data_IF_797045192709
#
_entry.id   IF_797045192709
#
_cell.length_a   1.000
_cell.length_b   1.000
_cell.length_c   1.000
_cell.angle_alpha   90.00
_cell.angle_beta   90.00
_cell.angle_gamma   90.00
#
_symmetry.space_group_name_H-M   'P 1'
#
loop_
_entity.id
_entity.type
_entity.pdbx_description
1 polymer ?
#
# COMPACT_ATOMS: atom_id res chain seq x y z
N UNK A 1 5.72 -16.29 2.38
CA UNK A 1 4.82 -16.71 1.16
C UNK A 1 5.85 -16.35 0.21
N UNK A 2 6.74 -17.59 -0.88
CA UNK A 2 6.97 -17.28 -1.94
C UNK A 2 6.03 -17.27 -3.00
N UNK A 3 6.29 -15.88 -3.96
CA UNK A 3 5.29 -15.49 -4.86
C UNK A 3 6.19 -16.57 -6.14
N UNK A 4 4.87 -16.57 -7.21
CA UNK A 4 4.98 -17.63 -8.15
C UNK A 4 5.94 -16.83 -9.05
N UNK A 5 6.96 -17.72 -9.96
CA UNK A 5 8.11 -17.00 -9.92
C UNK A 5 8.09 -16.92 -11.36
N UNK A 6 7.05 -17.78 -11.99
CA UNK A 6 7.11 -17.80 -13.78
C UNK A 6 5.51 -17.01 -13.21
N UNK A 7 4.83 -16.64 -12.70
CA UNK A 7 3.71 -15.26 -12.86
C UNK A 7 4.67 -13.98 -12.35
N UNK A 8 5.88 -13.83 -11.91
CA UNK A 8 6.66 -12.80 -12.12
C UNK A 8 7.24 -12.68 -13.53
N UNK A 9 7.81 -13.27 -13.32
CA UNK A 9 8.76 -13.64 -14.96
C UNK A 9 7.62 -12.94 -16.00
N UNK A 10 6.42 -13.74 -16.22
CA UNK A 10 5.68 -13.31 -17.57
C UNK A 10 5.39 -11.80 -17.41
N UNK A 11 4.88 -11.43 -15.70
CA UNK A 11 4.54 -9.76 -15.88
C UNK A 11 5.72 -9.27 -15.68
N UNK A 12 7.23 -9.45 -15.81
CA UNK A 12 8.07 -8.57 -16.23
C UNK A 12 8.42 -8.56 -17.62
N UNK A 13 8.23 -9.66 -18.34
CA UNK A 13 8.01 -9.46 -20.03
C UNK A 13 7.17 -9.00 -20.52
N UNK A 14 6.10 -9.26 -20.04
CA UNK A 14 5.20 -7.77 -20.47
C UNK A 14 5.60 -6.63 -20.14
N UNK A 15 5.71 -5.59 -19.20
CA UNK A 15 5.96 -4.95 -18.72
C UNK A 15 7.73 -4.21 -19.58
N UNK A 16 8.62 -5.30 -19.99
CA UNK A 16 9.75 -5.35 -20.48
C UNK A 16 9.08 -4.59 -22.02
N UNK A 17 7.88 -5.69 -22.29
CA UNK A 17 7.25 -5.71 -24.18
C UNK A 17 7.12 -3.74 -24.09
N UNK A 18 5.99 -3.46 -22.73
CA UNK A 18 5.45 -2.52 -22.95
C UNK A 18 6.28 -0.93 -23.03
N UNK A 19 7.08 -1.65 -22.52
CA UNK A 19 8.52 -0.55 -21.91
C UNK A 19 8.97 -0.37 -23.35
N UNK A 20 9.62 -1.36 -24.09
CA UNK A 20 10.37 -1.06 -25.15
C UNK A 20 9.24 -0.52 -26.19
N UNK A 21 7.84 -0.62 -26.42
CA UNK A 21 6.71 -0.16 -27.37
C UNK A 21 7.00 1.51 -26.66
N UNK A 22 7.00 1.97 -25.26
CA UNK A 22 6.94 3.04 -24.97
C UNK A 22 7.93 4.10 -25.30
N UNK A 23 9.43 3.40 -25.15
CA UNK A 23 10.47 4.09 -26.15
C UNK A 23 10.05 4.28 -27.12
N UNK A 24 10.02 3.56 -27.67
CA UNK A 24 10.06 3.42 -29.49
C UNK A 24 9.13 4.74 -29.71
N UNK A 25 7.82 5.56 -29.33
CA UNK A 25 6.68 5.92 -29.52
C UNK A 25 6.86 7.60 -28.88
N UNK A 26 8.40 7.86 -28.72
CA UNK A 26 8.35 9.32 -28.31
C UNK A 26 7.57 9.89 -27.26
N UNK A 27 8.02 9.72 -26.19
CA UNK A 27 7.12 9.62 -25.01
C UNK A 27 6.66 11.30 -24.29
N UNK A 28 7.91 12.34 -24.78
CA UNK A 28 7.95 13.30 -24.89
C UNK A 28 6.81 13.87 -25.41
N UNK A 29 7.01 13.77 -26.65
CA UNK A 29 6.00 14.28 -28.01
C UNK A 29 4.80 14.47 -27.42
N UNK A 30 4.06 12.80 -26.68
CA UNK A 30 3.41 12.21 -26.25
C UNK A 30 2.67 13.38 -24.90
N UNK A 31 3.41 13.58 -23.98
CA UNK A 31 3.30 14.21 -22.88
C UNK A 31 3.18 15.69 -23.32
N UNK A 32 3.50 16.16 -24.13
CA UNK A 32 3.34 17.72 -24.32
C UNK A 32 1.89 17.72 -25.37
N UNK A 33 1.45 16.91 -25.91
CA UNK A 33 0.38 16.75 -26.54
C UNK A 33 -0.71 16.83 -25.72
N UNK A 34 -0.57 15.74 -24.77
CA UNK A 34 -1.79 15.80 -23.58
C UNK A 34 -1.59 16.88 -22.51
N UNK A 35 -0.15 17.66 -22.40
CA UNK A 35 -0.24 18.86 -21.45
C UNK A 35 -0.87 20.11 -22.57
N UNK A 36 -0.45 19.98 -23.98
CA UNK A 36 -1.29 21.57 -24.92
C UNK A 36 -2.84 21.00 -24.87
N UNK A 37 -3.21 20.13 -25.20
CA UNK A 37 -4.80 19.34 -25.01
C UNK A 37 -5.41 20.02 -23.89
N UNK A 38 -4.73 19.65 -22.88
CA UNK A 38 -5.69 19.96 -21.91
C UNK A 38 -5.49 21.73 -20.63
N UNK A 39 -3.96 21.94 -20.95
CA UNK A 39 -4.02 23.44 -20.58
C UNK A 39 -3.60 24.15 -21.60
N UNK A 40 -4.41 24.63 -22.84
CA UNK A 40 -3.84 25.39 -23.96
C UNK A 40 -3.98 26.98 -23.53
N UNK A 41 -4.28 27.44 -22.27
CA UNK A 41 -4.24 28.51 -21.76
C UNK A 41 -2.96 28.94 -21.20
N UNK A 42 -2.44 27.68 -20.89
CA UNK A 42 -0.73 27.82 -20.15
C UNK A 42 0.32 28.06 -21.24
N UNK A 43 0.05 28.65 -22.29
CA UNK A 43 1.22 28.36 -24.04
C UNK A 43 1.13 27.13 -24.08
N UNK A 44 2.25 27.12 -25.37
CA UNK A 44 2.77 26.06 -25.82
C UNK A 44 3.71 25.42 -24.56
N UNK A 45 3.86 23.91 -24.90
CA UNK A 45 4.98 23.49 -24.57
C UNK A 45 5.99 23.22 -25.30
N UNK A 46 6.95 23.58 -24.32
CA UNK A 46 8.95 23.36 -25.15
C UNK A 46 9.21 22.44 -25.05
N UNK A 47 8.91 21.89 -24.21
CA UNK A 47 10.09 20.81 -23.52
C UNK A 47 9.47 19.65 -22.70
N UNK A 48 9.19 18.21 -22.55
CA UNK A 48 9.51 17.41 -21.68
C UNK A 48 10.10 16.54 -21.94
N UNK A 49 10.48 15.93 -20.59
CA UNK A 49 11.76 15.01 -20.19
C UNK A 49 11.19 13.69 -19.38
N UNK A 50 12.01 12.54 -18.95
CA UNK A 50 11.10 11.67 -18.35
C UNK A 50 11.93 11.98 -16.77
N UNK A 51 10.83 12.41 -15.79
CA UNK A 51 11.41 13.04 -14.53
C UNK A 51 11.71 11.85 -13.40
N UNK A 52 10.64 11.14 -13.49
CA UNK A 52 10.98 9.78 -12.13
C UNK A 52 10.02 8.14 -13.07
N UNK A 53 10.91 7.03 -12.49
CA UNK A 53 9.93 6.18 -13.31
C UNK A 53 10.06 5.55 -11.74
N UNK A 54 9.02 5.17 -11.14
CA UNK A 54 8.54 4.56 -9.79
C UNK A 54 8.21 2.91 -10.40
N UNK A 55 7.67 2.15 -9.40
CA UNK A 55 7.61 1.03 -9.54
C UNK A 55 5.56 0.81 -10.33
N UNK A 56 5.36 1.40 -10.15
CA UNK A 56 3.61 1.61 -10.78
C UNK A 56 3.45 2.71 -11.81
N UNK A 57 4.58 3.62 -11.86
CA UNK A 57 4.11 4.68 -12.44
C UNK A 57 5.86 5.48 -13.59
N UNK A 58 5.35 5.51 -14.19
CA UNK A 58 6.57 6.74 -15.17
C UNK A 58 5.82 8.41 -15.52
N UNK A 59 6.95 9.22 -14.63
CA UNK A 59 6.38 10.58 -14.82
C UNK A 59 7.02 11.61 -15.28
N UNK A 60 7.01 12.21 -16.41
CA UNK A 60 7.16 13.37 -17.42
C UNK A 60 6.66 14.38 -16.69
N UNK A 61 7.81 15.46 -17.04
CA UNK A 61 7.66 17.09 -16.60
C UNK A 61 7.80 17.74 -17.87
N UNK A 62 6.69 18.41 -17.88
CA UNK A 62 6.95 19.38 -19.00
C UNK A 62 6.84 20.62 -18.90
N UNK A 63 7.44 21.33 -19.60
CA UNK A 63 7.74 22.63 -19.20
C UNK A 63 6.90 23.81 -20.64
N UNK A 64 6.54 25.09 -20.11
CA UNK A 64 5.93 26.10 -21.16
C UNK A 64 6.50 26.81 -21.18
N UNK A 65 6.24 27.77 -22.57
CA UNK A 65 7.11 28.84 -22.97
C UNK A 65 7.17 29.71 -22.15
N UNK A 66 7.09 30.61 -21.07
CA UNK A 66 6.57 31.48 -20.45
C UNK A 66 7.74 32.58 -20.09
N UNK A 67 7.63 33.25 -21.13
CA UNK A 67 8.62 35.12 -21.32
C UNK A 67 8.48 35.33 -19.55
N UNK A 68 7.26 34.98 -19.14
CA UNK A 68 6.67 35.96 -17.93
C UNK A 68 7.15 34.81 -16.53
N UNK A 69 7.42 33.64 -16.54
CA UNK A 69 7.54 32.70 -15.48
C UNK A 69 6.28 32.16 -14.65
N UNK A 70 4.90 33.14 -15.06
CA UNK A 70 3.89 33.02 -14.27
C UNK A 70 3.56 31.41 -14.02
N UNK A 71 3.33 30.42 -15.34
CA UNK A 71 2.61 29.08 -15.31
C UNK A 71 3.70 27.78 -14.75
N UNK A 72 3.39 26.99 -13.76
CA UNK A 72 4.37 26.12 -13.61
C UNK A 72 4.55 24.90 -14.52
N UNK A 73 5.59 24.40 -14.12
CA UNK A 73 6.06 23.34 -14.80
C UNK A 73 4.57 21.84 -14.22
N UNK A 74 3.99 21.15 -15.15
CA UNK A 74 3.80 20.10 -14.94
C UNK A 74 4.17 18.49 -14.66
N UNK A 75 3.67 17.73 -14.44
CA UNK A 75 4.16 16.63 -14.23
C UNK A 75 2.53 15.52 -14.45
N UNK A 76 3.20 14.71 -15.97
CA UNK A 76 2.19 13.94 -16.50
C UNK A 76 3.05 12.52 -16.04
N UNK A 77 1.84 11.58 -15.13
CA UNK A 77 2.09 10.40 -14.49
C UNK A 77 1.32 9.45 -15.40
N UNK A 78 1.77 8.31 -15.83
CA UNK A 78 1.58 7.11 -16.40
C UNK A 78 1.40 6.00 -15.94
N UNK A 79 0.25 5.11 -16.03
CA UNK A 79 -0.07 3.54 -15.23
C UNK A 79 1.31 2.58 -16.32
N UNK A 80 2.19 2.02 -15.05
CA UNK A 80 2.70 0.89 -16.16
C UNK A 80 2.18 -0.57 -16.29
N UNK A 81 2.01 -0.47 -17.43
CA UNK A 81 1.37 -2.18 -17.71
C UNK A 81 2.23 -3.27 -17.36
N UNK A 82 1.76 -4.35 -16.68
CA UNK A 82 2.52 -5.17 -16.02
C UNK A 82 2.53 -5.10 -14.69
N UNK A 83 3.10 -3.85 -14.55
CA UNK A 83 3.71 -3.73 -12.66
C UNK A 83 2.17 -3.19 -11.80
N UNK A 84 1.68 -1.95 -12.31
CA UNK A 84 -0.10 -2.08 -11.57
C UNK A 84 -1.01 -3.31 -12.59
N UNK A 85 -1.70 -4.26 -12.47
CA UNK A 85 -2.76 -4.63 -12.85
C UNK A 85 -3.86 -3.86 -13.64
N UNK A 86 -5.31 -3.86 -11.98
CA UNK A 86 -6.14 -2.77 -12.62
C UNK A 86 -5.54 -1.42 -12.54
N UNK A 87 -4.81 -0.66 -13.83
CA UNK A 87 -4.51 0.45 -14.16
C UNK A 87 -5.36 1.48 -14.08
N UNK A 88 -6.49 1.07 -14.58
CA UNK A 88 -8.04 2.34 -15.19
C UNK A 88 -8.43 2.51 -13.42
N UNK A 89 -8.82 1.44 -12.53
CA UNK A 89 -9.84 1.91 -11.34
C UNK A 89 -8.54 2.21 -10.70
N UNK A 90 -7.46 1.82 -10.30
CA UNK A 90 -6.03 2.74 -9.65
C UNK A 90 -6.36 3.87 -10.00
N UNK A 91 -5.80 4.44 -11.05
CA UNK A 91 -5.75 5.93 -11.49
C UNK A 91 -7.44 6.43 -11.20
N UNK A 92 -8.17 6.03 -11.56
CA UNK A 92 -9.43 6.38 -10.69
C UNK A 92 -9.32 7.07 -9.44
N UNK A 93 -9.09 6.16 -8.36
CA UNK A 93 -9.62 5.62 -7.02
C UNK A 93 -8.07 6.75 -6.65
N UNK A 94 -6.99 7.17 -7.35
CA UNK A 94 -5.66 8.21 -6.85
C UNK A 94 -6.39 9.51 -7.31
N UNK A 95 -7.13 9.67 -8.49
CA UNK A 95 -7.46 10.96 -8.80
C UNK A 95 -8.57 11.33 -8.00
N UNK A 96 -9.80 10.92 -8.00
CA UNK A 96 -10.58 10.67 -6.82
C UNK A 96 -9.92 10.96 -5.17
N UNK A 97 -9.35 10.29 -4.90
CA UNK A 97 -8.50 10.55 -3.11
C UNK A 97 -7.96 11.95 -3.20
N UNK A 98 -7.03 12.26 -4.12
CA UNK A 98 -6.08 13.34 -4.46
C UNK A 98 -7.56 14.83 -4.78
N UNK A 99 -8.67 14.65 -5.04
CA UNK A 99 -9.47 15.61 -5.32
C UNK A 99 -9.98 15.93 -3.81
N UNK A 100 -10.54 14.65 -3.81
CA UNK A 100 -11.01 14.27 -1.64
C UNK A 100 -9.90 15.20 -0.92
N UNK A 101 -9.00 14.90 -0.53
CA UNK A 101 -8.12 15.17 0.46
C UNK A 101 -7.29 16.93 0.18
N UNK A 102 -7.29 17.43 -1.33
CA UNK A 102 -7.27 18.75 -1.71
C UNK A 102 -8.19 19.79 -0.99
N UNK A 103 -9.48 19.45 -1.07
CA UNK A 103 -10.98 19.89 -0.49
C UNK A 103 -10.66 19.89 0.70
N UNK A 104 -10.87 18.65 1.73
CA UNK A 104 -11.14 18.23 3.02
C UNK A 104 -10.08 18.52 4.07
N UNK A 105 -8.77 18.48 3.67
CA UNK A 105 -7.56 18.59 4.65
C UNK A 105 -6.78 19.42 4.47
N UNK A 106 -6.15 19.78 5.65
CA UNK A 106 -4.85 20.90 4.87
C UNK A 106 -3.42 20.01 4.97
N UNK A 107 -3.87 18.83 4.08
CA UNK A 107 -2.75 18.33 3.61
C UNK A 107 -2.30 19.03 2.52
N UNK A 108 -1.17 19.35 2.09
CA UNK A 108 -0.40 19.73 0.77
C UNK A 108 -0.04 18.75 -0.21
N UNK A 109 -1.01 19.19 -1.48
CA UNK A 109 -0.59 18.01 -2.34
C UNK A 109 -0.54 18.57 -3.59
N UNK A 110 -0.09 17.87 -4.67
CA UNK A 110 0.02 17.96 -5.78
C UNK A 110 -1.92 18.62 -6.61
N UNK A 111 -1.41 19.38 -7.73
CA UNK A 111 -3.25 19.73 -7.55
C UNK A 111 -3.01 18.98 -9.29
N UNK A 112 -4.73 18.07 -9.22
CA UNK A 112 -4.51 17.31 -10.52
C UNK A 112 -5.65 18.24 -11.59
N UNK A 113 -5.02 18.63 -12.92
CA UNK A 113 -5.56 19.33 -13.70
C UNK A 113 -6.65 18.57 -14.63
N UNK A 114 -5.94 17.11 -14.67
CA UNK A 114 -6.94 16.06 -15.85
C UNK A 114 -6.30 14.79 -15.44
N UNK A 115 -7.40 14.03 -15.66
CA UNK A 115 -6.91 12.49 -16.31
C UNK A 115 -7.25 11.63 -17.43
N UNK A 116 -7.25 10.55 -17.57
CA UNK A 116 -7.75 10.03 -18.80
C UNK A 116 -6.83 8.88 -19.45
N UNK A 117 -7.49 8.20 -20.65
CA UNK A 117 -6.73 7.35 -20.98
C UNK A 117 -6.19 7.76 -22.28
N UNK A 118 -5.12 6.86 -22.34
CA UNK A 118 -4.54 7.26 -24.05
C UNK A 118 -4.06 5.69 -24.49
N UNK A 119 -3.35 5.42 -25.42
CA UNK A 119 -2.79 4.26 -26.10
C UNK A 119 -1.26 3.87 -25.36
N UNK A 120 -0.69 5.05 -24.41
CA UNK A 120 0.22 4.07 -23.26
C UNK A 120 -1.05 3.49 -22.39
N UNK A 121 -1.99 3.80 -22.01
CA UNK A 121 -2.71 3.47 -20.75
C UNK A 121 -3.31 4.60 -19.81
N UNK A 122 -3.95 4.17 -19.15
CA UNK A 122 -4.38 5.67 -18.57
C UNK A 122 -3.22 6.72 -17.60
N UNK A 123 -3.48 8.03 -17.34
CA UNK A 123 -2.60 8.83 -17.03
C UNK A 123 -3.37 10.15 -16.29
N UNK A 124 -2.37 10.89 -15.11
CA UNK A 124 -3.03 11.98 -14.43
C UNK A 124 -1.92 12.80 -14.56
N UNK A 125 -2.56 14.38 -14.62
CA UNK A 125 -1.49 15.77 -15.51
C UNK A 125 -2.09 16.13 -14.21
N UNK A 126 -0.74 16.89 -13.39
CA UNK A 126 -0.53 17.18 -11.78
C UNK A 126 0.07 18.55 -11.96
N UNK A 127 -0.01 19.45 -11.13
CA UNK A 127 1.10 20.47 -10.77
C UNK A 127 2.78 20.00 -10.37
N UNK A 128 3.73 20.45 -10.92
CA UNK A 128 4.69 19.95 -10.60
C UNK A 128 5.02 20.67 -9.27
N UNK A 129 5.44 19.85 -8.05
CA UNK A 129 5.91 20.21 -6.97
C UNK A 129 7.39 20.19 -6.70
N UNK A 130 8.22 21.19 -6.19
CA UNK A 130 9.66 21.20 -6.27
C UNK A 130 9.81 20.73 -4.09
N UNK A 131 10.86 19.64 -3.82
CA UNK A 131 10.67 19.76 -2.77
C UNK A 131 11.84 18.36 -2.97
N UNK A 132 12.33 17.78 -1.59
CA UNK A 132 13.29 16.41 -1.60
C UNK A 132 12.63 15.92 -0.63
N UNK A 133 12.44 14.70 -1.05
CA UNK A 133 12.05 13.17 -0.25
C UNK A 133 12.51 13.11 1.33
N UNK A 134 11.42 13.26 2.61
CA UNK A 134 12.00 13.31 3.81
C UNK A 134 12.98 11.87 3.91
N UNK A 135 12.41 11.06 3.45
CA UNK A 135 13.06 9.88 3.52
C UNK A 135 14.86 9.94 2.74
N UNK A 136 14.99 10.77 2.00
CA UNK A 136 16.58 11.43 1.73
C UNK A 136 17.05 11.83 2.36
N UNK A 137 16.39 12.86 3.46
CA UNK A 137 16.99 13.25 4.46
C UNK A 137 17.60 12.37 5.76
N UNK A 138 16.27 11.43 5.75
CA UNK A 138 16.24 10.39 6.95
C UNK A 138 17.93 9.30 6.75
N UNK A 139 17.82 9.07 5.78
CA UNK A 139 18.95 8.13 5.14
C UNK A 139 20.14 8.35 5.66
N UNK A 140 20.79 6.61 5.68
CA UNK A 140 22.34 6.51 6.01
C UNK A 140 22.66 6.69 4.59
N UNK A 141 23.58 7.97 4.17
CA UNK A 141 24.45 8.14 3.07
C UNK A 141 25.53 7.27 2.92
N UNK A 142 26.01 6.47 4.02
CA UNK A 142 27.36 5.63 3.76
C UNK A 142 26.85 3.95 3.61
N UNK A 143 25.41 4.10 3.47
CA UNK A 143 24.80 2.92 2.96
C UNK A 143 25.16 3.02 1.13
N UNK A 144 25.76 1.88 0.52
CA UNK A 144 25.90 2.22 -0.97
C UNK A 144 23.92 1.45 -1.29
N UNK A 145 23.71 2.37 -2.58
CA UNK A 145 23.06 1.79 -3.82
C UNK A 145 21.68 1.02 -2.92
N UNK A 146 20.20 1.24 -2.68
CA UNK A 146 19.44 0.64 -2.71
C UNK A 146 18.32 1.22 -2.10
N UNK A 147 17.15 0.65 -1.06
CA UNK A 147 16.11 1.21 -0.80
C UNK A 147 16.44 2.14 0.28
N UNK A 148 16.09 3.15 0.92
CA UNK A 148 16.56 4.28 1.85
C UNK A 148 16.54 3.67 3.41
N UNK A 149 17.41 3.28 3.91
CA UNK A 149 17.30 3.11 5.38
C UNK A 149 17.67 4.21 6.64
N UNK A 150 17.28 4.06 7.72
CA UNK A 150 16.78 5.37 8.30
C UNK A 150 18.45 5.17 9.05
N UNK A 151 19.04 6.73 8.99
CA UNK A 151 20.54 6.85 9.50
C UNK A 151 21.00 6.62 11.09
N UNK A 152 21.61 5.42 11.99
CA UNK A 152 21.71 5.63 12.77
C UNK A 152 22.22 6.46 13.95
N UNK A 153 23.27 7.28 13.18
CA UNK A 153 23.32 8.64 13.91
C UNK A 153 22.98 9.48 13.29
N UNK A 154 21.89 9.40 13.05
CA UNK A 154 20.90 10.43 13.08
C UNK A 154 20.63 11.28 14.51
N UNK A 155 20.77 12.82 14.49
CA UNK A 155 20.66 13.43 15.73
C UNK A 155 19.02 13.27 16.16
N UNK A 156 18.65 13.65 17.32
CA UNK A 156 17.26 13.25 18.03
C UNK A 156 16.66 14.27 17.34
N UNK A 157 17.22 15.33 17.66
CA UNK A 157 16.31 16.69 17.32
C UNK A 157 15.90 16.45 15.63
N UNK A 158 16.77 16.01 14.55
CA UNK A 158 16.74 16.48 13.18
C UNK A 158 15.31 14.64 12.67
N UNK A 159 15.56 13.62 13.62
CA UNK A 159 15.02 12.61 13.78
C UNK A 159 13.04 13.18 14.67
N UNK A 160 13.16 13.84 15.67
CA UNK A 160 11.82 14.76 16.05
C UNK A 160 11.24 15.52 15.30
N UNK A 161 11.94 16.51 14.56
CA UNK A 161 11.55 17.33 13.46
C UNK A 161 11.10 16.17 12.28
N UNK A 162 11.17 15.73 11.90
CA UNK A 162 10.87 14.54 10.80
C UNK A 162 9.53 13.76 10.78
N UNK A 163 9.92 13.41 12.10
CA UNK A 163 8.19 12.72 12.58
C UNK A 163 7.25 14.07 13.30
N UNK A 164 7.81 14.91 13.84
CA UNK A 164 6.38 16.27 13.51
C UNK A 164 6.03 16.29 12.45
N UNK A 165 6.65 16.29 11.32
CA UNK A 165 6.17 16.94 10.23
C UNK A 165 5.09 15.43 9.82
N UNK A 166 6.05 14.56 9.30
CA UNK A 166 4.76 12.85 9.53
C UNK A 166 3.59 12.91 10.70
N UNK A 167 3.85 13.24 12.02
CA UNK A 167 2.90 13.67 12.86
C UNK A 167 1.48 14.08 12.25
N UNK A 168 1.66 15.39 12.35
CA UNK A 168 0.92 15.99 11.75
C UNK A 168 -0.27 15.91 10.93
N UNK A 169 0.18 14.83 9.71
CA UNK A 169 -0.07 14.34 8.19
C UNK A 169 -0.65 13.05 8.57
N UNK A 170 -0.01 12.32 9.71
CA UNK A 170 -1.39 11.22 10.03
C UNK A 170 -1.98 11.74 10.93
N UNK A 171 -2.44 12.90 12.10
CA UNK A 171 -3.47 13.33 12.44
C UNK A 171 -4.37 13.94 10.99
N UNK A 172 -3.93 14.49 10.50
CA UNK A 172 -4.95 15.08 9.80
C UNK A 172 -5.64 14.07 8.72
N UNK A 173 -4.56 13.30 8.02
CA UNK A 173 -5.17 11.95 7.89
C UNK A 173 -6.73 11.05 8.78
N UNK A 174 -6.07 11.16 9.60
CA UNK A 174 -6.92 10.08 10.61
C UNK A 174 -8.10 10.82 10.96
N UNK A 175 -8.35 12.10 10.69
CA UNK A 175 -9.78 13.15 11.29
C UNK A 175 -10.80 12.77 10.20
N UNK A 176 -10.42 12.80 9.34
CA UNK A 176 -11.49 12.74 8.49
C UNK A 176 -12.21 10.74 8.04
N UNK A 177 -13.44 10.91 8.32
CA UNK A 177 -14.29 9.79 8.80
C UNK A 177 -15.67 9.52 7.52
N UNK A 178 -15.41 8.20 7.63
CA UNK A 178 -16.42 7.51 6.50
C UNK A 178 -16.91 6.44 7.00
N UNK A 179 -18.89 5.88 6.66
CA UNK A 179 -19.49 5.20 7.46
C UNK A 179 -19.35 3.61 6.60
N UNK A 180 -18.29 3.43 6.08
CA UNK A 180 -18.11 2.76 5.10
C UNK A 180 -16.33 2.13 4.57
N UNK A 181 -16.12 1.31 4.66
CA UNK A 181 -14.61 0.69 3.90
C UNK A 181 -15.06 0.80 2.80
N UNK A 182 -13.75 1.29 1.72
CA UNK A 182 -13.73 1.01 0.46
C UNK A 182 -13.20 2.63 -0.35
N UNK A 183 -13.45 2.48 -1.56
CA UNK A 183 -12.20 3.68 -2.45
C UNK A 183 -13.61 4.76 -3.03
N UNK A 184 -12.90 5.84 -2.57
CA UNK A 184 -13.34 7.26 -3.07
C UNK A 184 -13.78 7.05 -4.76
N UNK A 185 -15.41 7.64 -4.85
CA UNK A 185 -15.54 7.90 -6.21
C UNK A 185 -16.05 9.87 -6.03
N UNK A 186 -15.65 10.17 -6.90
CA UNK A 186 -15.68 11.42 -7.49
C UNK A 186 -16.94 11.41 -7.90
N UNK A 187 -18.14 11.75 -7.47
CA UNK A 187 -19.44 11.98 -7.95
C UNK A 187 -20.19 13.42 -8.37
N UNK A 188 -21.29 13.45 -8.99
CA UNK A 188 -21.63 14.46 -9.10
C UNK A 188 -21.65 15.88 -8.24
N UNK A 189 -21.18 17.01 -8.92
CA UNK A 189 -21.04 18.30 -8.21
C UNK A 189 -20.26 18.16 -7.17
N UNK A 190 -18.79 17.63 -7.50
CA UNK A 190 -17.49 17.99 -6.20
C UNK A 190 -18.10 16.92 -5.38
N UNK A 191 -18.99 15.88 -5.27
CA UNK A 191 -19.48 15.12 -4.00
C UNK A 191 -18.62 13.72 -3.68
N UNK A 192 -18.19 13.32 -2.56
CA UNK A 192 -17.30 12.25 -2.70
C UNK A 192 -18.19 11.15 -1.60
N UNK A 193 -18.08 9.91 -2.27
CA UNK A 193 -19.02 8.93 -1.45
C UNK A 193 -18.09 7.66 -1.68
N UNK A 194 -18.02 6.57 -0.62
CA UNK A 194 -17.52 5.52 -1.07
C UNK A 194 -18.09 4.25 -1.62
N UNK A 195 -17.96 3.81 -3.00
CA UNK A 195 -19.08 3.30 -3.83
C UNK A 195 -18.24 2.20 -4.55
N UNK A 196 -17.14 1.96 -4.24
CA UNK A 196 -16.02 0.66 -4.48
C UNK A 196 -15.40 0.07 -3.73
N UNK A 197 -15.00 -1.35 -3.92
CA UNK A 197 -14.34 -1.97 -2.99
C UNK A 197 -12.59 -1.16 -2.56
N UNK A 198 -12.22 -1.20 -1.56
CA UNK A 198 -10.82 -1.29 -1.61
C UNK A 198 -9.95 -1.17 -2.87
N UNK A 199 -9.00 -1.08 -3.33
CA UNK A 199 -7.89 -1.08 -4.52
C UNK A 199 -6.48 -1.07 -3.15
N UNK A 200 -6.19 -2.18 -2.95
CA UNK A 200 -4.62 -2.45 -1.90
C UNK A 200 -3.38 -2.83 -2.83
N UNK A 201 -2.48 -2.15 -2.40
CA UNK A 201 -0.93 -2.72 -2.55
C UNK A 201 -1.28 -3.89 -2.52
N UNK A 202 -1.45 -4.86 -1.79
CA UNK A 202 -1.67 -6.27 -1.61
C UNK A 202 -2.28 -7.16 -2.75
N UNK A 203 -3.47 -6.78 -2.97
CA UNK A 203 -4.53 -6.81 -3.44
C UNK A 203 -3.80 -7.51 -5.34
N UNK A 204 -2.76 -5.47 -5.50
CA UNK A 204 -2.13 -5.70 -6.81
C UNK A 204 -0.74 -6.80 -6.49
N UNK A 205 -0.17 -6.65 -5.43
CA UNK A 205 0.72 -8.26 -5.37
C UNK A 205 0.30 -9.56 -5.98
N UNK A 206 -0.85 -9.73 -4.95
CA UNK A 206 -1.75 -10.91 -5.53
C UNK A 206 -1.73 -11.50 -6.94
N UNK A 207 -2.08 -10.18 -7.95
CA UNK A 207 -2.78 -10.58 -9.00
C UNK A 207 -1.57 -10.97 -9.84
N UNK A 208 -0.71 -9.97 -9.55
CA UNK A 208 1.10 -9.98 -10.38
C UNK A 208 1.87 -10.53 -9.85
N UNK A 209 2.27 -10.93 -8.83
CA UNK A 209 3.14 -11.72 -8.31
C UNK A 209 2.67 -13.21 -7.83
N UNK A 210 1.61 -13.47 -7.58
CA UNK A 210 0.56 -14.94 -7.46
C UNK A 210 -0.23 -15.08 -8.63
N UNK A 211 -0.42 -14.39 -9.40
CA UNK A 211 -1.61 -14.61 -10.68
C UNK A 211 -2.98 -15.05 -10.12
N UNK A 212 -3.03 -14.15 -9.12
CA UNK A 212 -4.79 -14.78 -8.62
C UNK A 212 -5.65 -14.08 -9.27
N UNK A 213 -6.59 -14.71 -9.38
CA UNK A 213 -8.11 -14.53 -10.57
C UNK A 213 -8.70 -13.23 -10.08
N UNK A 214 -9.59 -12.70 -10.80
CA UNK A 214 -10.20 -11.43 -10.27
C UNK A 214 -11.65 -11.64 -9.37
N UNK A 215 -11.98 -12.98 -9.77
CA UNK A 215 -13.24 -14.01 -9.00
C UNK A 215 -12.52 -13.63 -7.51
N UNK A 216 -11.26 -14.18 -6.94
CA UNK A 216 -10.52 -14.01 -5.53
C UNK A 216 -10.62 -12.95 -4.69
N UNK A 217 -11.60 -11.72 -5.42
CA UNK A 217 -11.45 -10.68 -4.50
C UNK A 217 -12.51 -10.00 -4.59
N UNK A 218 -13.37 -9.06 -3.89
CA UNK A 218 -14.79 -8.59 -3.69
C UNK A 218 -14.85 -7.87 -5.26
N UNK A 219 -16.33 -7.76 -5.46
CA UNK A 219 -16.56 -7.38 -7.14
C UNK A 219 -16.28 -5.59 -6.76
N UNK A 220 -15.99 -4.78 -7.59
CA UNK A 220 -15.30 -3.46 -7.71
C UNK A 220 -16.31 -2.39 -7.48
N UNK A 221 -17.87 -2.86 -6.85
CA UNK A 221 -19.02 -2.09 -6.37
C UNK A 221 -19.11 -2.56 -4.75
N UNK A 222 -18.32 -3.37 -4.06
CA UNK A 222 -18.33 -3.71 -3.55
C UNK A 222 -17.67 -2.92 -2.11
N UNK A 223 -18.34 -2.23 -0.99
CA UNK A 223 -17.89 -1.92 0.21
C UNK A 223 -18.22 -2.41 1.32
N UNK A 224 -17.51 -2.37 2.20
CA UNK A 224 -17.45 -3.08 3.49
C UNK A 224 -18.26 -1.91 4.84
N UNK A 225 -19.09 -2.37 5.62
CA UNK A 225 -19.60 -1.74 6.72
C UNK A 225 -18.61 -2.39 8.23
N UNK A 226 -18.35 -3.52 8.04
CA UNK A 226 -17.30 -3.78 9.49
C UNK A 226 -16.07 -3.99 9.21
N UNK A 227 -15.31 -3.75 10.23
CA UNK A 227 -13.54 -4.03 10.08
C UNK A 227 -13.47 -5.36 10.22
N UNK A 228 -14.28 -6.34 11.35
CA UNK A 228 -14.27 -7.42 11.03
C UNK A 228 -14.69 -7.89 10.07
N UNK A 229 -15.52 -8.07 8.93
CA UNK A 229 -15.35 -8.58 7.50
C UNK A 229 -14.51 -8.39 6.96
N UNK A 230 -14.21 -6.92 6.70
CA UNK A 230 -12.57 -6.51 5.64
C UNK A 230 -11.55 -7.54 6.48
N UNK A 231 -11.55 -7.32 7.50
CA UNK A 231 -10.53 -8.19 7.58
C UNK A 231 -10.51 -9.43 7.35
N UNK A 232 -11.80 -10.13 7.56
CA UNK A 232 -11.97 -11.37 7.05
C UNK A 232 -11.82 -11.92 5.49
N UNK A 233 -12.29 -10.82 4.93
CA UNK A 233 -11.78 -10.21 3.23
C UNK A 233 -10.28 -10.92 3.25
N UNK A 234 -9.50 -9.75 3.52
CA UNK A 234 -7.91 -9.79 4.01
C UNK A 234 -7.38 -11.50 3.76
N UNK A 235 -7.96 -12.44 5.82
CA UNK A 235 -7.83 -13.67 5.47
C UNK A 235 -8.21 -14.49 4.65
N UNK A 236 -9.30 -14.27 4.27
CA UNK A 236 -9.96 -15.23 2.97
C UNK A 236 -8.91 -14.89 1.64
N UNK A 237 -8.36 -14.06 1.06
CA UNK A 237 -7.43 -13.28 -0.12
C UNK A 237 -6.38 -14.19 -0.02
N UNK A 238 -5.36 -14.62 1.97
CA UNK A 238 -4.72 -15.49 1.91
C UNK A 238 -4.71 -16.89 2.20
N UNK A 239 -5.99 -17.47 1.93
CA UNK A 239 -6.28 -18.44 1.74
C UNK A 239 -6.63 -19.05 0.93
N UNK A 240 -7.01 -18.15 0.04
CA UNK A 240 -7.15 -18.07 -1.31
C UNK A 240 -5.74 -18.23 -2.44
N UNK A 241 -5.11 -17.49 -2.04
CA UNK A 241 -3.97 -17.59 -2.72
C UNK A 241 -2.78 -18.83 -2.43
N UNK A 242 -3.29 -19.45 -1.27
CA UNK A 242 -2.48 -20.95 -1.56
C UNK A 242 -3.64 -21.91 -1.96
N UNK A 243 -4.79 -21.54 -2.29
CA UNK A 243 -5.62 -22.71 -2.82
C UNK A 243 -5.64 -22.55 -4.15
N UNK A 244 -5.66 -21.10 -4.74
CA UNK A 244 -5.68 -21.01 -6.56
C UNK A 244 -4.22 -20.72 -6.93
N UNK A 245 -3.21 -21.00 -6.02
CA UNK A 245 -1.48 -21.26 -6.61
C UNK A 245 -1.43 -21.86 -7.53
N UNK A 246 -1.35 -21.95 -8.94
CA UNK A 246 -1.19 -23.09 -9.95
C UNK A 246 -0.46 -24.33 -9.92
N UNK A 247 0.67 -23.75 -8.94
CA UNK A 247 2.44 -24.81 -8.57
C UNK A 247 2.36 -24.73 -7.18
N UNK A 248 3.22 -25.51 -6.73
CA UNK A 248 3.79 -26.01 -5.80
C UNK A 248 5.00 -24.95 -5.74
N UNK A 249 5.19 -24.41 -4.77
CA UNK A 249 7.43 -23.50 -4.77
C UNK A 249 7.92 -25.35 -4.91
N UNK A 250 8.85 -25.28 -5.25
CA UNK A 250 9.77 -26.60 -5.76
C UNK A 250 10.27 -26.63 -4.32
N UNK A 251 10.41 -26.26 -3.27
CA UNK A 251 10.76 -26.48 -2.04
C UNK A 251 9.83 -26.52 -0.92
N UNK A 252 8.76 -26.40 -1.12
CA UNK A 252 7.45 -27.09 -0.05
C UNK A 252 7.40 -28.29 0.61
N UNK A 253 7.55 -28.85 1.26
CA UNK A 253 7.31 -29.97 1.78
C UNK A 253 5.90 -30.06 2.55
N UNK A 254 5.27 -31.60 2.52
CA UNK A 254 3.77 -31.77 2.67
C UNK A 254 3.81 -31.14 4.15
N UNK A 255 4.36 -31.65 5.10
CA UNK A 255 4.33 -30.39 6.43
C UNK A 255 4.48 -29.17 6.73
N UNK A 256 5.56 -28.43 5.76
CA UNK A 256 5.47 -26.97 5.22
C UNK A 256 4.07 -26.37 4.43
N UNK A 257 3.68 -27.17 3.75
CA UNK A 257 2.05 -26.95 3.01
C UNK A 257 1.08 -26.84 4.09
N UNK A 258 1.37 -27.87 4.96
CA UNK A 258 -0.07 -28.16 5.82
C UNK A 258 -0.29 -26.91 6.85
N UNK A 259 1.34 -26.79 7.60
CA UNK A 259 1.68 -25.37 8.65
C UNK A 259 1.21 -24.40 7.95
N UNK A 260 1.12 -24.10 6.42
CA UNK A 260 0.75 -22.19 5.93
C UNK A 260 -0.67 -22.39 5.87
N UNK A 261 -1.52 -23.73 5.22
CA UNK A 261 -2.68 -23.87 5.92
C UNK A 261 -3.31 -23.39 7.24
N UNK A 262 -2.55 -24.74 7.91
CA UNK A 262 -3.36 -23.98 9.54
C UNK A 262 -2.86 -22.49 9.48
N UNK A 263 -2.23 -22.20 9.29
CA UNK A 263 -1.40 -20.61 10.05
C UNK A 263 -2.75 -19.67 9.03
N UNK A 264 -3.64 -20.35 7.58
CA UNK A 264 -4.36 -19.14 7.11
C UNK A 264 -5.99 -19.26 7.84
N UNK A 265 -6.05 -20.59 7.95
CA UNK A 265 -7.60 -20.89 8.99
C UNK A 265 -7.57 -20.33 10.25
N UNK A 266 -6.13 -20.60 11.34
CA UNK A 266 -6.50 -19.57 12.53
C UNK A 266 -6.44 -18.72 12.54
N UNK A 267 -5.74 -17.77 10.82
CA UNK A 267 -5.95 -16.14 10.91
C UNK A 267 -7.48 -16.19 10.48
N UNK A 268 -7.62 -16.73 10.00
CA UNK A 268 -9.30 -16.40 9.50
C UNK A 268 -9.93 -16.45 10.42
N UNK A 269 -9.74 -17.71 11.36
CA UNK A 269 -10.90 -17.95 12.82
C UNK A 269 -10.71 -16.99 13.55
N UNK A 270 -8.66 -16.14 13.58
CA UNK A 270 -8.97 -15.23 14.52
C UNK A 270 -9.68 -13.87 14.63
N UNK A 271 -10.04 -13.53 13.24
CA UNK A 271 -10.16 -12.32 12.46
C UNK A 271 -11.96 -12.03 13.08
N UNK A 272 -12.40 -13.18 13.72
CA UNK A 272 -13.91 -13.34 13.76
C UNK A 272 -13.74 -13.14 15.05
N UNK A 273 -12.89 -12.84 16.08
CA UNK A 273 -13.09 -12.32 17.33
C UNK A 273 -11.78 -11.59 17.97
N UNK A 274 -11.42 -10.78 17.19
CA UNK A 274 -10.26 -10.06 17.42
C UNK A 274 -11.28 -8.76 18.19
N UNK A 275 -10.76 -8.42 19.18
CA UNK A 275 -11.53 -7.40 20.19
C UNK A 275 -10.78 -5.89 19.54
N UNK A 276 -12.10 -5.37 18.67
CA UNK A 276 -11.60 -4.31 17.90
C UNK A 276 -12.56 -3.29 18.83
N UNK A 277 -12.13 -2.08 18.73
CA UNK A 277 -13.18 -0.64 19.78
C UNK A 277 -14.25 -0.91 19.36
N UNK A 278 -14.03 -0.23 17.98
CA UNK A 278 -15.77 0.18 17.33
C UNK A 278 -15.76 -0.29 15.84
N UNK A 279 -16.13 -1.87 15.58
CA UNK A 279 -15.85 -2.40 14.43
C UNK A 279 -17.01 -1.73 13.23
N UNK A 280 -17.71 -1.16 14.03
CA UNK A 280 -18.89 -0.38 12.64
C UNK A 280 -18.21 0.69 12.09
N UNK A 281 -17.42 1.41 12.39
CA UNK A 281 -16.49 2.24 12.23
C UNK A 281 -16.71 3.57 13.28
N UNK A 282 -16.60 5.44 12.88
CA UNK A 282 -15.74 5.52 11.68
C UNK A 282 -15.02 4.82 11.56
N UNK A 283 -14.92 4.67 9.88
CA UNK A 283 -13.79 4.43 8.80
C UNK A 283 -12.75 5.41 8.46
N UNK A 284 -11.64 5.08 8.65
CA UNK A 284 -10.40 6.31 8.44
C UNK A 284 -9.74 6.71 6.50
N UNK A 285 -9.47 7.25 6.45
CA UNK A 285 -8.41 7.21 5.51
C UNK A 285 -7.55 6.84 5.65
N UNK A 286 -6.64 6.05 4.82
CA UNK A 286 -5.89 4.96 4.73
C UNK A 286 -4.87 4.92 3.50
N UNK A 287 -3.63 4.87 3.32
CA UNK A 287 -2.89 4.92 2.58
C UNK A 287 -1.65 3.72 2.47
N UNK A 288 -1.40 2.73 2.04
CA UNK A 288 -0.70 1.62 2.00
C UNK A 288 0.55 2.00 1.94
N UNK A 289 0.97 2.94 1.14
CA UNK A 289 2.14 3.13 0.92
C UNK A 289 3.09 4.78 1.55
N UNK A 290 2.00 5.46 2.50
CA UNK A 290 2.06 6.12 3.57
C UNK A 290 3.24 6.60 3.99
N UNK A 291 4.38 7.12 3.12
CA UNK A 291 5.86 6.94 3.74
C UNK A 291 6.57 8.00 4.08
N UNK A 292 7.99 8.18 4.80
CA UNK A 292 8.50 9.56 4.56
C UNK A 292 9.45 9.44 3.02
N UNK A 293 9.46 8.53 1.82
CA UNK A 293 9.89 9.06 0.76
C UNK A 293 8.87 9.35 -0.19
N UNK A 294 7.47 9.67 0.45
CA UNK A 294 6.38 10.19 -0.73
C UNK A 294 5.82 11.62 0.11
N UNK A 295 6.64 11.69 0.77
CA UNK A 295 6.60 12.96 1.38
C UNK A 295 7.86 14.37 1.24
N UNK A 296 7.45 15.50 0.42
CA UNK A 296 8.41 16.66 0.22
C UNK A 296 8.57 17.71 1.00
N UNK A 297 9.63 17.60 1.11
CA UNK A 297 10.14 19.00 2.14
C UNK A 297 10.83 19.83 1.49
N UNK A 298 10.40 21.15 1.08
CA UNK A 298 10.91 22.39 1.02
C UNK A 298 12.22 22.83 1.87
N UNK A 299 13.38 22.43 1.53
CA UNK A 299 14.66 22.89 2.20
C UNK A 299 14.81 24.59 2.72
N UNK A 300 14.20 25.44 2.26
CA UNK A 300 14.14 26.70 2.96
C UNK A 300 13.30 26.92 3.98
N UNK A 301 12.14 26.61 3.82
CA UNK A 301 11.54 26.68 5.23
C UNK A 301 11.45 25.31 6.33
N UNK A 302 12.06 24.18 5.69
CA UNK A 302 12.10 23.04 6.72
C UNK A 302 10.54 22.62 7.09
N UNK A 303 9.56 22.63 6.02
CA UNK A 303 8.10 22.32 6.01
C UNK A 303 7.40 21.39 5.10
N UNK A 304 6.73 20.33 5.06
CA UNK A 304 6.67 19.75 4.46
C UNK A 304 5.31 20.63 2.97
N UNK A 305 6.41 20.22 1.37
CA UNK A 305 5.70 21.12 0.36
C UNK A 305 4.62 20.46 -0.53
N UNK A 306 4.06 19.45 -0.55
CA UNK A 306 3.28 18.45 -0.39
C UNK A 306 3.55 16.65 -0.23
N UNK A 307 2.88 16.03 -0.31
CA UNK A 307 2.28 14.68 0.01
C UNK A 307 2.37 14.10 -1.75
N UNK A 308 3.24 13.21 -2.35
CA UNK A 308 3.04 12.70 -3.42
C UNK A 308 2.30 11.23 -3.19
N UNK A 309 1.87 10.32 -4.01
CA UNK A 309 1.76 9.40 -4.50
C UNK A 309 0.68 8.83 -3.78
N UNK A 310 -0.90 9.04 -4.04
CA UNK A 310 -1.89 8.37 -3.14
C UNK A 310 -2.62 7.26 -3.93
N UNK A 311 -1.71 6.50 -4.84
CA UNK A 311 -2.14 5.64 -4.95
C UNK A 311 -2.22 4.34 -3.67
N UNK A 312 -3.22 3.41 -4.12
CA UNK A 312 -4.00 2.11 -3.22
C UNK A 312 -4.39 3.46 -1.87
N UNK A 313 -4.97 4.50 -2.21
CA UNK A 313 -5.41 4.93 -0.94
C UNK A 313 -6.53 4.68 -1.06
N UNK A 314 -7.92 4.38 0.75
CA UNK A 314 -9.12 3.78 0.45
C UNK A 314 -9.34 4.02 1.75
N UNK A 315 -10.96 4.63 2.56
CA UNK A 315 -11.06 4.16 3.65
C UNK A 315 -11.25 2.78 4.28
N UNK A 316 -10.83 2.95 5.41
CA UNK A 316 -10.13 1.79 5.90
C UNK A 316 -10.60 1.72 7.46
N UNK A 317 -10.65 0.54 8.51
CA UNK A 317 -10.20 0.24 9.76
C UNK A 317 -9.69 1.42 10.85
N UNK A 318 -10.32 1.85 11.60
CA UNK A 318 -9.99 2.61 12.43
C UNK A 318 -8.42 2.26 12.68
N UNK A 319 -8.42 0.46 13.50
CA UNK A 319 -7.00 0.10 13.98
C UNK A 319 -6.02 -0.28 12.88
N UNK A 320 -6.19 0.41 11.75
CA UNK A 320 -4.88 0.48 10.99
C UNK A 320 -4.01 1.94 11.32
N UNK A 321 -4.62 2.51 11.79
CA UNK A 321 -4.02 3.50 12.26
C UNK A 321 -4.03 3.96 13.48
N UNK A 322 -4.32 3.07 14.39
CA UNK A 322 -3.73 2.94 15.87
C UNK A 322 -2.55 1.46 15.82
N UNK A 323 -1.76 1.55 15.12
CA UNK A 323 -0.74 0.90 14.96
C UNK A 323 0.73 1.40 14.45
N UNK A 324 1.63 1.13 14.95
CA UNK A 324 3.06 1.32 14.74
C UNK A 324 3.26 1.88 13.68
N UNK A 325 3.30 2.70 12.92
CA UNK A 325 4.40 2.97 11.73
C UNK A 325 5.49 1.75 11.28
N UNK A 326 5.09 1.70 9.78
CA UNK A 326 5.94 0.25 9.94
C UNK A 326 7.57 0.92 9.14
N UNK A 327 7.16 2.35 8.88
CA UNK A 327 8.37 3.14 7.64
C UNK A 327 9.16 3.47 9.09
N UNK A 328 8.97 3.65 9.89
CA UNK A 328 10.30 4.30 11.22
C UNK A 328 11.65 3.92 10.85
N UNK A 329 11.67 3.11 10.60
CA UNK A 329 13.31 2.66 9.77
C UNK A 329 13.65 2.68 8.57
N UNK A 330 12.77 3.68 7.63
CA UNK A 330 12.55 3.57 5.95
C UNK A 330 12.81 2.27 5.50
N UNK A 331 12.40 1.16 6.11
CA UNK A 331 12.41 -0.65 5.03
C UNK A 331 10.92 -1.01 5.78
N UNK A 332 10.61 -1.31 4.12
CA UNK A 332 9.61 -2.37 4.11
C UNK A 332 9.59 -3.49 4.75
N UNK A 333 8.09 -3.74 5.19
CA UNK A 333 8.83 -5.20 5.82
C UNK A 333 9.54 -6.24 5.20
N UNK A 334 9.24 -6.14 3.84
CA UNK A 334 10.00 -7.03 3.13
C UNK A 334 11.93 -7.06 3.15
N UNK A 335 12.13 -5.92 3.53
CA UNK A 335 13.54 -5.02 3.73
C UNK A 335 14.28 -5.95 5.06
N UNK A 336 12.84 -6.09 6.10
CA UNK A 336 13.68 -6.59 7.28
C UNK A 336 14.67 -7.59 7.77
N UNK A 337 15.48 -8.10 8.66
CA UNK A 337 16.21 -8.96 8.70
C UNK A 337 15.47 -9.73 8.71
N UNK A 338 16.16 -11.49 8.29
CA UNK A 338 15.81 -12.91 8.39
C UNK A 338 15.63 -13.37 10.02
N UNK A 339 15.80 -12.65 10.91
CA UNK A 339 15.66 -12.82 12.18
C UNK A 339 14.32 -11.76 12.73
N UNK A 340 13.28 -11.83 12.50
CA UNK A 340 12.50 -10.93 12.91
C UNK A 340 12.03 -10.42 14.24
N UNK A 341 13.13 -11.17 15.02
CA UNK A 341 13.07 -10.60 16.45
C UNK A 341 13.81 -9.46 16.44
N UNK A 342 15.22 -8.77 15.98
CA UNK A 342 15.81 -8.06 15.40
C UNK A 342 15.24 -6.71 15.51
N UNK A 343 13.95 -6.86 14.39
CA UNK A 343 13.51 -5.45 14.15
C UNK A 343 12.71 -4.74 15.40
N UNK A 344 12.07 -5.21 16.90
CA UNK A 344 11.73 -4.93 17.86
C UNK A 344 12.74 -3.69 18.30
N UNK A 345 14.03 -4.51 18.68
CA UNK A 345 14.76 -3.86 19.45
C UNK A 345 15.56 -2.65 18.95
N UNK A 346 15.20 -2.91 17.01
CA UNK A 346 15.77 -1.16 16.10
C UNK A 346 14.51 -0.17 16.35
N UNK A 347 13.52 -1.19 16.33
CA UNK A 347 12.12 -0.11 16.04
C UNK A 347 11.65 0.63 17.35
N UNK A 348 11.54 -0.09 18.15
CA UNK A 348 11.65 0.61 19.66
C UNK A 348 12.05 2.06 20.15
N UNK A 349 13.32 1.66 20.03
CA UNK A 349 13.74 3.55 20.70
C UNK A 349 12.98 4.24 19.04
N UNK A 350 12.78 4.16 17.94
CA UNK A 350 12.21 4.86 17.32
C UNK A 350 10.74 5.04 17.53
N UNK A 351 10.44 4.01 17.55
CA UNK A 351 8.85 4.37 17.81
C UNK A 351 8.68 4.98 19.09
N UNK A 352 9.09 4.98 20.09
CA UNK A 352 9.44 5.68 21.39
C UNK A 352 9.14 7.19 20.90
N UNK A 353 10.48 7.78 20.40
CA UNK A 353 10.79 9.13 19.88
C UNK A 353 9.45 9.34 19.11
N UNK A 354 9.21 8.68 17.81
CA UNK A 354 7.70 9.13 17.27
C UNK A 354 6.27 8.96 18.12
N UNK A 355 6.16 8.25 19.44
CA UNK A 355 5.06 8.87 20.37
C UNK A 355 5.26 9.73 21.12
N UNK A 356 6.38 10.09 21.57
CA UNK A 356 6.94 11.59 21.99
C UNK A 356 6.37 12.49 21.23
N UNK A 357 6.61 13.03 20.25
CA UNK A 357 6.38 13.94 19.22
C UNK A 357 4.50 14.00 18.98
N UNK A 358 4.17 12.76 18.83
CA UNK A 358 2.61 12.68 18.49
C UNK A 358 2.04 12.74 19.46
N UNK A 359 2.34 12.52 20.39
CA UNK A 359 1.58 13.18 21.61
C UNK A 359 1.57 14.68 22.41
N UNK A 360 2.79 15.60 21.82
CA UNK A 360 3.05 16.81 21.49
C UNK A 360 2.39 17.35 20.49
N UNK A 361 1.83 17.14 19.84
CA UNK A 361 1.36 17.37 18.25
C UNK A 361 -0.08 17.08 18.54
N UNK A 362 -0.73 16.14 18.79
CA UNK A 362 -2.05 16.11 20.20
C UNK A 362 -2.76 17.11 20.94
N UNK A 363 -1.40 17.28 22.04
CA UNK A 363 -1.93 18.41 22.45
C UNK A 363 -2.22 19.44 22.22
N UNK A 364 -0.68 19.78 21.29
CA UNK A 364 -1.38 20.98 20.80
C UNK A 364 -2.14 21.44 19.79
N UNK A 365 -2.98 20.39 18.88
CA UNK A 365 -4.48 20.04 18.30
C UNK A 365 -5.23 20.70 19.20
N UNK A 366 -5.42 19.87 20.47
CA UNK A 366 -5.80 19.84 21.75
C UNK A 366 -6.31 21.16 21.89
N UNK A 367 -5.23 21.81 21.96
CA UNK A 367 -5.13 23.10 23.03
C UNK A 367 -6.07 24.23 22.22
N UNK A 368 -5.80 24.11 20.62
CA UNK A 368 -6.42 25.04 19.54
C UNK A 368 -7.83 24.73 19.36
N UNK A 369 -8.39 23.38 19.97
CA UNK A 369 -9.80 22.85 19.74
C UNK A 369 -9.82 22.31 18.06
N UNK A 370 -8.60 22.06 17.71
CA UNK A 370 -8.85 21.11 16.66
C UNK A 370 -8.92 19.47 16.00
N UNK A 371 -8.57 19.38 17.66
CA UNK A 371 -8.69 17.59 18.01
C UNK A 371 -9.69 17.29 19.13
N UNK A 372 -10.40 16.32 19.11
CA UNK A 372 -11.23 15.59 20.62
C UNK A 372 -10.20 14.76 20.77
N UNK A 373 -10.17 14.30 22.29
CA UNK A 373 -9.29 13.30 23.59
C UNK A 373 -9.70 12.12 22.78
N UNK A 374 -11.02 11.29 21.79
CA UNK A 374 -11.58 10.32 21.47
C UNK A 374 -10.58 10.51 19.89
N UNK A 375 -10.04 11.07 19.14
CA UNK A 375 -9.58 11.75 18.18
C UNK A 375 -7.59 11.26 18.38
N UNK A 376 -6.95 10.61 19.69
CA UNK A 376 -5.79 10.97 19.89
C UNK A 376 -5.32 9.25 19.66
N UNK A 377 -4.27 9.23 18.73
CA UNK A 377 -3.77 8.23 18.19
C UNK A 377 -2.52 7.40 19.20
N UNK A 378 -1.83 8.35 19.94
CA UNK A 378 -0.21 8.14 20.53
C UNK A 378 -0.65 7.14 21.54
N UNK A 379 -1.89 6.64 22.39
CA UNK A 379 -2.10 5.65 23.58
C UNK A 379 -2.41 4.44 22.67
N UNK A 380 -3.08 4.43 22.26
CA UNK A 380 -3.43 3.23 20.91
C UNK A 380 -2.58 2.91 20.40
N UNK A 381 -2.04 3.77 20.15
CA UNK A 381 -0.61 3.08 19.22
C UNK A 381 0.43 2.68 20.29
N UNK A 382 0.96 3.54 21.13
CA UNK A 382 1.43 2.71 22.16
C UNK A 382 1.10 1.33 22.50
N UNK A 383 -0.15 1.06 22.76
CA UNK A 383 -0.34 -0.41 23.76
C UNK A 383 -0.37 -1.23 21.86
N UNK A 384 -0.22 -0.75 20.69
CA UNK A 384 -0.66 -2.09 19.29
C UNK A 384 0.89 -2.78 19.18
N UNK A 385 1.52 -2.81 20.09
CA UNK A 385 2.90 -3.60 19.81
C UNK A 385 2.93 -4.26 21.32
N UNK A 386 2.26 -4.58 22.05
CA UNK A 386 1.95 -4.89 23.52
C UNK A 386 1.03 -5.74 23.52
N UNK A 387 -0.15 -5.57 22.99
CA UNK A 387 -1.48 -6.20 22.53
C UNK A 387 -1.46 -7.04 21.51
N UNK A 388 -0.88 -6.94 20.57
CA UNK A 388 -0.29 -7.73 19.64
C UNK A 388 -1.09 -7.23 18.13
N UNK A 389 -1.83 -5.80 18.48
CA UNK A 389 -2.57 -5.23 17.05
C UNK A 389 -1.64 -5.34 16.00
N UNK A 390 -0.95 -4.55 16.17
CA UNK A 390 0.55 -4.36 15.14
C UNK A 390 0.61 -5.35 14.19
N UNK A 391 1.06 -6.68 15.07
CA UNK A 391 1.18 -7.56 14.12
C UNK A 391 -0.07 -8.02 13.30
N UNK A 392 -1.27 -8.42 13.96
CA UNK A 392 -2.47 -8.65 13.07
C UNK A 392 -2.35 -7.91 11.96
N UNK A 393 -2.51 -6.29 12.16
CA UNK A 393 -2.77 -5.41 10.84
C UNK A 393 -1.78 -5.57 10.40
N UNK A 394 -0.68 -6.10 10.20
CA UNK A 394 0.63 -5.79 9.16
C UNK A 394 0.53 -7.41 8.79
N UNK A 395 -0.36 -8.12 9.36
CA UNK A 395 -0.32 -9.40 8.70
C UNK A 395 -1.51 -9.56 8.29
N UNK A 396 -2.42 -9.13 8.54
CA UNK A 396 -3.60 -8.90 7.08
C UNK A 396 -3.40 -8.39 6.06
N UNK A 397 -2.26 -7.44 5.91
CA UNK A 397 -2.07 -6.37 4.82
C UNK A 397 -0.87 -6.79 3.99
N UNK A 398 0.26 -7.86 4.32
CA UNK A 398 1.19 -8.28 3.94
C UNK A 398 1.24 -10.15 3.64
N UNK A 399 0.79 -10.21 2.28
CA UNK A 399 0.55 -11.89 1.84
C UNK A 399 2.46 -12.32 2.22
N UNK A 400 3.44 -11.46 1.28
CA UNK A 400 4.89 -12.10 1.46
C UNK A 400 5.65 -12.83 2.69
N UNK A 401 4.94 -11.83 3.93
CA UNK A 401 5.68 -11.67 5.09
C UNK A 401 4.38 -12.64 6.09
N UNK A 402 3.63 -12.77 5.29
CA UNK A 402 2.36 -13.40 6.27
C UNK A 402 2.47 -14.79 7.26
N UNK A 403 3.71 -15.70 6.68
CA UNK A 403 4.08 -16.31 6.95
C UNK A 403 4.83 -16.50 8.97
N UNK A 404 5.95 -15.68 8.19
CA UNK A 404 6.58 -15.31 9.10
C UNK A 404 6.79 -14.33 10.54
N UNK A 405 5.72 -13.42 10.24
CA UNK A 405 4.99 -12.70 10.89
C UNK A 405 3.74 -12.98 11.79
N UNK A 406 2.87 -14.58 10.71
CA UNK A 406 2.01 -15.09 11.84
C UNK A 406 3.02 -15.86 13.37
N UNK A 407 4.06 -16.74 12.65
CA UNK A 407 4.17 -17.98 13.75
C UNK A 407 5.35 -17.19 14.32
N UNK A 408 6.08 -15.78 14.18
CA UNK A 408 6.88 -14.84 15.19
C UNK A 408 5.98 -14.42 16.33
N UNK A 409 5.05 -13.68 15.97
CA UNK A 409 4.12 -13.06 16.79
C UNK A 409 2.36 -13.00 16.96
N UNK A 410 1.82 -13.93 16.04
CA UNK A 410 0.56 -13.75 16.04
C UNK A 410 0.24 -15.10 16.53
N UNK A 411 0.22 -16.56 16.29
CA UNK A 411 0.15 -17.47 16.50
C UNK A 411 0.14 -18.07 18.11
N UNK A 412 1.80 -17.62 18.65
CA UNK A 412 2.05 -17.89 20.25
C UNK A 412 1.14 -16.91 21.29
N UNK A 413 0.79 -15.94 20.99
CA UNK A 413 -0.07 -14.93 21.29
C UNK A 413 -1.85 -15.12 21.19
N UNK A 414 -1.98 -15.34 20.53
CA UNK A 414 -3.71 -15.99 20.53
C UNK A 414 -3.82 -17.59 20.89
N UNK A 415 -2.95 -18.25 20.84
CA UNK A 415 -3.25 -19.60 20.94
C UNK A 415 -2.21 -20.59 21.76
N UNK A 416 -1.42 -19.66 22.80
CA UNK A 416 -0.55 -20.11 23.54
C UNK A 416 0.50 -20.64 23.03
N UNK A 417 1.50 -21.63 23.95
CA UNK A 417 2.74 -22.34 23.23
C UNK A 417 2.50 -23.23 22.35
N UNK A 418 3.41 -23.37 21.34
CA UNK A 418 3.10 -24.41 20.37
C UNK A 418 3.88 -25.18 20.39
N UNK A 419 2.91 -26.25 21.54
CA UNK A 419 3.45 -28.18 21.34
C UNK A 419 4.22 -28.65 20.48
N UNK A 420 3.07 -28.78 19.54
CA UNK A 420 2.84 -29.58 17.97
C UNK A 420 1.97 -29.51 17.16
N UNK A 421 2.64 -29.25 15.79
CA UNK A 421 1.29 -28.68 14.83
C UNK A 421 -0.01 -29.26 14.79
N UNK A 422 -0.12 -30.34 15.72
CA UNK A 422 -1.59 -31.41 15.96
C UNK A 422 -1.89 -30.22 16.97
N UNK A 423 -1.84 -29.63 17.50
CA UNK A 423 -2.48 -29.15 18.87
C UNK A 423 -3.58 -27.73 18.08
N UNK A 424 -2.44 -27.07 17.11
CA UNK A 424 -3.26 -26.06 16.42
C UNK A 424 -4.48 -27.07 15.39
N UNK A 425 -3.88 -28.16 14.61
CA UNK A 425 -5.04 -28.92 13.84
C UNK A 425 -6.48 -28.62 14.96
N UNK A 426 -6.42 -29.34 15.84
CA UNK A 426 -7.37 -29.51 16.98
C UNK A 426 -8.06 -28.34 16.88
N UNK A 427 -7.67 -27.63 16.81
CA UNK A 427 -8.43 -25.79 17.03
C UNK A 427 -9.41 -25.85 15.45
N UNK A 428 -9.33 -26.33 14.71
CA UNK A 428 -9.92 -26.05 13.25
C UNK A 428 -11.29 -26.55 13.30
N UNK A 429 -12.22 -26.52 12.94
CA UNK A 429 -13.38 -26.92 12.36
C UNK A 429 -13.32 -28.08 11.74
N UNK A 430 -14.33 -29.20 11.81
CA UNK A 430 -14.43 -30.44 11.02
C UNK A 430 -14.08 -30.71 9.51
N UNK A 431 -15.08 -29.29 8.97
CA UNK A 431 -15.14 -28.69 7.75
C UNK A 431 -13.84 -28.16 7.49
N UNK A 432 -12.80 -27.59 8.23
CA UNK A 432 -11.60 -27.13 7.82
C UNK A 432 -10.48 -28.48 7.62
N UNK A 433 -10.68 -28.79 8.40
CA UNK A 433 -9.31 -30.18 8.70
C UNK A 433 -10.22 -30.90 7.17
N UNK A 434 -11.13 -31.14 6.95
CA UNK A 434 -11.39 -31.75 5.93
C UNK A 434 -10.91 -31.39 4.42
N UNK A 435 -11.14 -29.85 3.97
CA UNK A 435 -11.00 -29.18 3.73
C UNK A 435 -9.26 -29.46 3.14
N UNK A 436 -8.81 -28.95 4.20
CA UNK A 436 -7.32 -29.03 4.34
C UNK A 436 -6.92 -29.99 4.03
N UNK A 437 -7.33 -31.51 4.39
CA UNK A 437 -6.68 -32.69 3.98
C UNK A 437 -7.30 -33.47 2.39
N UNK A 438 -7.86 -32.31 1.74
CA UNK A 438 -8.27 -32.33 0.36
C UNK A 438 -7.02 -31.79 -0.55
N UNK A 439 -7.18 -30.61 0.11
CA UNK A 439 -6.14 -29.59 -0.43
C UNK A 439 -4.95 -29.96 -0.70
N UNK A 440 -4.34 -30.94 0.41
CA UNK A 440 -2.85 -31.28 0.46
C UNK A 440 -2.89 -32.41 -0.22
N UNK A 441 -3.87 -33.73 -0.34
CA UNK A 441 -4.24 -35.11 -1.20
C UNK A 441 -3.91 -33.96 -3.08
N UNK A 442 -4.89 -33.10 -2.90
CA UNK A 442 -4.88 -32.89 -4.41
C UNK A 442 -3.79 -32.12 -4.84
N UNK A 443 -3.01 -31.34 -3.68
CA UNK A 443 -1.55 -30.99 -4.50
C UNK A 443 -0.58 -31.76 -4.07
N UNK A 444 -0.42 -32.67 -3.55
CA UNK A 444 0.33 -33.84 -3.60
C UNK A 444 0.31 -34.98 -5.14
N UNK A 445 -0.99 -34.75 -5.62
CA UNK A 445 -1.42 -35.52 -6.96
C UNK A 445 -1.00 -34.85 -8.10
N UNK A 446 -0.77 -33.08 -8.40
CA UNK A 446 -0.32 -32.45 -9.27
C UNK A 446 1.11 -32.49 -9.38
N UNK A 447 1.40 -33.28 -10.32
CA UNK A 447 2.97 -32.92 -10.48
C UNK A 447 3.49 -31.93 -11.31
N UNK A 448 5.14 -31.44 -11.30
CA UNK A 448 4.89 -29.80 -12.14
C UNK A 448 4.55 -30.12 -13.94
N UNK A 449 3.47 -29.03 -13.54
CA UNK A 449 3.02 -29.61 -15.03
C UNK A 449 3.93 -28.15 -15.95
N UNK A 450 4.39 -28.50 -17.14
CA UNK A 450 5.36 -27.37 -17.93
C UNK A 450 4.83 -26.15 -17.25
N UNK A 451 5.97 -25.25 -18.05
CA UNK A 451 5.79 -23.45 -18.63
C UNK A 451 4.77 -23.69 -19.54
N UNK A 452 4.27 -24.44 -20.11
CA UNK A 452 3.00 -24.73 -21.07
C UNK A 452 1.69 -24.59 -20.84
N UNK A 453 1.54 -25.14 -19.56
CA UNK A 453 0.35 -25.33 -18.65
C UNK A 453 -0.35 -24.00 -17.70
N UNK A 454 0.70 -22.93 -17.64
CA UNK A 454 0.26 -21.59 -16.88
C UNK A 454 -0.68 -21.17 -17.61
N UNK A 455 -2.24 -20.91 -16.43
CA UNK A 455 -3.35 -20.53 -16.88
C UNK A 455 -2.61 -18.89 -16.45
N UNK A 456 -2.73 -17.96 -17.55
CA UNK A 456 -1.90 -16.53 -17.34
C UNK A 456 -3.61 -15.92 -17.33
N UNK A 457 -3.79 -15.62 -16.12
CA UNK A 457 -5.21 -14.66 -15.73
C UNK A 457 -5.11 -13.01 -16.21
N UNK A 458 -4.12 -12.95 -16.55
CA UNK A 458 -3.80 -11.64 -16.85
C UNK A 458 -3.02 -11.25 -18.03
N UNK A 459 -3.33 -12.13 -19.34
CA UNK A 459 -2.39 -11.92 -20.45
C UNK A 459 -2.77 -10.40 -21.13
N UNK A 460 -1.98 -9.51 -22.34
CA UNK A 460 -1.44 -8.54 -22.39
C UNK A 460 -2.69 -8.05 -22.95
N UNK A 461 -3.90 -8.40 -23.94
CA UNK A 461 -4.99 -8.15 -24.32
C UNK A 461 -5.83 -7.42 -22.83
N UNK A 462 -6.17 -8.57 -22.08
CA UNK A 462 -6.94 -8.12 -20.97
C UNK A 462 -6.07 -7.05 -19.98
N UNK A 463 -4.73 -7.11 -19.99
CA UNK A 463 -4.19 -6.10 -19.17
C UNK A 463 -4.59 -4.58 -20.14
N UNK A 464 -5.02 -4.43 -21.09
CA UNK A 464 -4.75 -3.02 -22.14
C UNK A 464 -6.36 -2.96 -21.59
N UNK A 465 -7.32 -3.69 -21.27
CA UNK A 465 -8.58 -3.25 -20.67
C UNK A 465 -8.94 -2.76 -19.37
N UNK A 466 -7.81 -3.42 -18.37
CA UNK A 466 -7.83 -3.02 -17.28
C UNK A 466 -6.86 -1.80 -16.70
#
# INVERSE_FOLDING_TARGET
>A
MDFDPIAERKQEQKATAWLRLWTSRQPELLSMQLAHKHRPASGKPVSACLWKSGAFNICYRVRYNNNNNEEPDIIIRFATLGRAILRREKVQNEVATMNYIRKTTSIPIPEVYASGICWAGPYIIMSAIEGVPLSQLLKNHSSSAGRPVLNPKISNHSLKHAYREMAILVLELSRVEFDSIGALEETEHDCFSITKRPLTFNMNELMASANLPLEAFPPPSHTFTSSTDYLYSLATQHLLHLRLQQRKPSLTSEEDFQRKLIARYLFLNLTKNLDLTNPQGPFRLYCDDFRPSNVLMNLNTSRVSAVIDWEFTYAAPAEFTYVAPWWLLLESPEDWEGDLHQFPDRNLPRFNVFLEVLRECEDELMGQGLLLESQRLASRMGESLDNGLFWVCLAARYSSMFDEIYWEFVDRRFYGDLGSLQDRVRLLSEEQRWEMDELVRGKLGRCDRGEDEFDDHYPIDVLLEL
#
